data_IF_576161716465
#
_entry.id   IF_576161716465
#
_cell.length_a   1.000
_cell.length_b   1.000
_cell.length_c   1.000
_cell.angle_alpha   90.00
_cell.angle_beta   90.00
_cell.angle_gamma   90.00
#
_symmetry.space_group_name_H-M   'P 1'
#
loop_
_entity.id
_entity.type
_entity.pdbx_description
1 polymer ?
#
# COMPACT_ATOMS: atom_id res chain seq x y z
N UNK A 1 -14.18 -2.42 27.18
CA UNK A 1 -14.55 -2.88 26.62
C UNK A 1 -14.60 -2.85 25.87
N UNK A 2 -14.28 -2.88 26.65
CA UNK A 2 -14.93 -3.22 25.03
C UNK A 2 -15.14 -3.68 24.68
N UNK A 3 -15.06 -3.81 24.63
CA UNK A 3 -15.11 -4.58 23.73
C UNK A 3 -15.68 -4.76 22.76
N UNK A 4 -15.90 -4.53 23.13
CA UNK A 4 -16.39 -4.36 21.97
C UNK A 4 -15.91 -4.63 21.24
N UNK A 5 -15.41 -4.51 21.07
CA UNK A 5 -15.71 -4.18 20.47
C UNK A 5 -15.48 -4.87 18.99
N UNK A 6 -15.51 -5.08 19.05
CA UNK A 6 -15.39 -5.55 18.35
C UNK A 6 -15.64 -6.07 17.96
N UNK A 7 -15.66 -6.50 18.35
CA UNK A 7 -16.19 -7.40 17.83
C UNK A 7 -16.99 -7.43 17.26
N UNK A 8 -17.37 -7.38 17.25
CA UNK A 8 -18.60 -7.09 16.64
C UNK A 8 -18.75 -5.99 15.43
N UNK A 9 -18.14 -6.26 14.67
CA UNK A 9 -17.53 -5.30 13.54
C UNK A 9 -18.27 -6.58 12.66
N UNK A 10 -19.18 -6.39 12.19
CA UNK A 10 -19.14 -7.46 11.21
C UNK A 10 -18.52 -7.57 9.46
N UNK A 11 -18.46 -5.91 9.63
CA UNK A 11 -17.24 -6.06 7.95
C UNK A 11 -16.05 -6.56 7.99
N UNK A 12 -15.75 -7.00 9.41
CA UNK A 12 -14.30 -8.26 9.29
C UNK A 12 -14.27 -9.32 9.06
N UNK A 13 -15.84 -9.91 9.00
CA UNK A 13 -16.50 -11.08 7.67
C UNK A 13 -15.79 -10.73 6.10
N UNK A 14 -16.12 -9.44 5.52
CA UNK A 14 -15.73 -9.64 4.37
C UNK A 14 -14.73 -8.49 3.84
N UNK A 15 -14.09 -7.91 4.87
CA UNK A 15 -13.06 -6.95 4.40
C UNK A 15 -11.66 -7.24 5.87
N UNK A 16 -11.38 -8.70 6.23
CA UNK A 16 -10.21 -8.44 7.29
C UNK A 16 -9.08 -8.24 6.31
N UNK A 17 -9.05 -8.24 5.15
CA UNK A 17 -7.58 -8.10 4.40
C UNK A 17 -7.33 -6.40 4.10
N UNK A 18 -8.35 -5.71 4.90
CA UNK A 18 -8.10 -4.32 5.10
C UNK A 18 -7.32 -3.63 6.80
N UNK A 19 -8.06 -4.90 7.86
CA UNK A 19 -7.65 -4.27 9.04
C UNK A 19 -6.52 -5.48 9.37
N UNK A 20 -5.41 -4.42 10.17
CA UNK A 20 -4.27 -5.32 10.57
C UNK A 20 -3.84 -5.07 11.90
N UNK A 21 -3.68 -5.87 13.06
CA UNK A 21 -3.50 -5.66 14.22
C UNK A 21 -2.19 -4.65 14.49
N UNK A 22 -1.95 -4.13 14.64
CA UNK A 22 -0.59 -3.37 15.18
C UNK A 22 -0.30 -3.12 16.66
N UNK A 23 -1.41 -3.36 17.41
CA UNK A 23 -1.52 -3.45 18.75
C UNK A 23 0.11 -3.27 19.28
N UNK A 24 0.54 -4.79 19.22
CA UNK A 24 1.94 -4.52 19.82
C UNK A 24 3.51 -3.85 19.15
N UNK A 25 3.04 -3.22 18.41
CA UNK A 25 3.83 -2.23 17.47
C UNK A 25 4.11 -0.58 17.81
N UNK A 26 5.17 0.16 17.96
CA UNK A 26 5.23 1.37 19.00
C UNK A 26 5.22 2.57 17.36
N UNK A 27 5.66 2.22 16.67
CA UNK A 27 5.15 2.36 15.39
C UNK A 27 5.14 1.99 14.23
N UNK A 28 4.43 2.64 13.09
CA UNK A 28 4.31 1.92 11.97
C UNK A 28 5.37 2.81 10.91
N UNK A 29 5.89 2.02 9.97
CA UNK A 29 6.23 3.30 8.66
C UNK A 29 6.10 2.57 7.24
N UNK A 30 5.99 3.24 6.41
CA UNK A 30 6.07 2.75 5.03
C UNK A 30 6.48 1.02 4.66
N UNK A 31 7.40 0.68 5.66
CA UNK A 31 7.95 -0.42 4.84
C UNK A 31 7.00 -1.47 5.95
N UNK A 32 6.48 -1.19 7.02
CA UNK A 32 5.88 -1.88 7.88
C UNK A 32 4.26 -2.36 7.22
N UNK A 33 4.07 -1.06 6.71
CA UNK A 33 2.68 -1.33 6.05
C UNK A 33 2.99 -2.20 4.57
N UNK A 34 3.65 -2.23 4.14
CA UNK A 34 3.79 -3.06 2.62
C UNK A 34 3.79 -4.43 3.62
N UNK A 35 4.84 -4.83 4.66
CA UNK A 35 4.53 -5.85 4.77
C UNK A 35 3.22 -6.71 5.39
N UNK A 36 2.66 -5.54 6.30
CA UNK A 36 1.18 -6.08 6.73
C UNK A 36 0.17 -6.64 5.39
N UNK A 37 -0.02 -5.70 4.29
CA UNK A 37 -0.45 -5.86 3.86
C UNK A 37 0.12 -6.65 2.35
N UNK A 38 1.42 -7.51 2.58
CA UNK A 38 1.89 -8.71 2.00
C UNK A 38 1.82 -8.20 0.42
N UNK A 39 2.19 -6.52 0.52
CA UNK A 39 2.72 -6.08 -1.23
C UNK A 39 4.71 -6.48 -1.43
N UNK A 40 4.66 -7.37 -2.10
CA UNK A 40 6.09 -7.77 -2.30
C UNK A 40 6.27 -7.35 -3.92
N UNK A 41 5.23 -6.69 -4.69
CA UNK A 41 6.18 -6.36 -6.07
C UNK A 41 6.50 -5.37 -5.88
N UNK A 42 7.97 -4.59 -6.26
CA UNK A 42 8.84 -3.41 -6.33
C UNK A 42 8.08 -2.38 -7.14
N UNK A 43 7.38 -2.63 -8.44
CA UNK A 43 6.24 -1.39 -8.86
C UNK A 43 5.63 -1.09 -7.74
N UNK A 44 4.92 -1.97 -7.19
CA UNK A 44 3.90 -1.46 -6.63
C UNK A 44 4.09 -0.95 -5.02
N UNK A 45 5.01 -1.59 -4.43
CA UNK A 45 5.86 -1.14 -3.30
C UNK A 45 6.31 0.44 -3.31
N UNK A 46 6.77 0.77 -4.51
CA UNK A 46 7.20 1.91 -4.52
C UNK A 46 6.12 3.10 -5.06
N UNK A 47 4.91 2.51 -5.69
CA UNK A 47 4.19 3.73 -5.85
C UNK A 47 3.02 3.24 -4.80
N UNK A 48 3.13 2.85 -3.71
CA UNK A 48 2.12 3.03 -1.99
C UNK A 48 3.30 3.84 -1.71
N UNK A 49 4.72 3.79 -1.80
CA UNK A 49 5.50 4.35 -0.76
C UNK A 49 4.97 6.29 -1.40
N UNK A 50 5.36 6.37 -2.96
CA UNK A 50 5.15 7.90 -3.16
C UNK A 50 3.94 8.06 -2.88
N UNK A 51 2.50 7.55 -2.98
CA UNK A 51 1.29 7.80 -2.72
C UNK A 51 1.07 8.03 -0.90
N UNK A 52 1.44 7.55 0.11
CA UNK A 52 1.71 7.53 1.13
C UNK A 52 2.17 8.64 1.68
N UNK A 53 3.44 9.25 1.21
CA UNK A 53 4.36 10.17 1.41
C UNK A 53 3.87 11.48 0.84
N UNK A 54 2.95 11.56 -0.20
CA UNK A 54 3.02 12.55 -1.29
C UNK A 54 3.03 13.93 -1.13
N UNK A 55 3.69 14.82 -1.44
CA UNK A 55 3.55 16.46 -0.87
C UNK A 55 4.34 16.27 0.55
N UNK A 56 5.20 15.69 1.09
CA UNK A 56 5.64 15.73 2.43
C UNK A 56 6.66 17.27 1.99
N UNK A 57 6.97 16.96 1.70
CA UNK A 57 8.16 18.60 0.81
C UNK A 57 7.58 19.63 0.12
N UNK A 58 6.18 19.61 -0.32
CA UNK A 58 5.67 20.77 -0.87
C UNK A 58 4.50 20.67 -2.00
N UNK A 59 3.80 21.19 -2.09
CA UNK A 59 2.76 20.71 -3.28
C UNK A 59 3.19 20.26 -4.97
N UNK A 60 4.10 21.29 -5.10
CA UNK A 60 4.83 20.95 -6.35
C UNK A 60 5.01 19.49 -6.56
N UNK A 61 5.94 19.30 -5.00
CA UNK A 61 6.61 17.87 -4.89
C UNK A 61 5.54 16.88 -4.80
N UNK A 62 4.30 17.19 -4.52
CA UNK A 62 2.99 16.49 -4.45
C UNK A 62 2.87 16.02 -5.55
N UNK A 63 2.59 17.07 -6.95
CA UNK A 63 2.57 16.27 -8.24
C UNK A 63 3.52 15.20 -8.81
N UNK A 64 4.62 15.43 -8.53
CA UNK A 64 6.10 14.91 -9.13
C UNK A 64 5.62 13.47 -8.16
N UNK A 65 5.10 13.56 -7.23
CA UNK A 65 5.24 11.85 -6.21
C UNK A 65 4.01 11.21 -7.12
N UNK A 66 3.08 12.33 -7.41
CA UNK A 66 2.01 11.26 -7.72
C UNK A 66 2.09 11.22 -9.46
N UNK A 67 3.20 11.84 -10.02
CA UNK A 67 3.41 10.77 -11.11
C UNK A 67 4.49 9.98 -11.43
N UNK A 68 5.22 10.04 -10.51
CA UNK A 68 6.10 8.61 -10.22
C UNK A 68 5.55 7.54 -9.85
N UNK A 69 4.35 7.89 -9.27
CA UNK A 69 3.10 6.38 -8.49
C UNK A 69 2.90 6.13 -10.14
N UNK A 70 2.33 7.02 -10.86
CA UNK A 70 1.72 6.26 -12.58
C UNK A 70 2.79 5.63 -12.88
N UNK A 71 4.29 6.35 -13.01
CA UNK A 71 5.50 5.74 -14.01
C UNK A 71 5.50 4.12 -13.06
N UNK A 72 5.52 3.73 -12.49
CA UNK A 72 5.75 2.62 -11.65
C UNK A 72 4.86 1.45 -11.82
N UNK A 73 3.92 2.30 -11.54
CA UNK A 73 2.60 1.07 -12.35
C UNK A 73 2.38 1.07 -13.35
N UNK A 74 2.43 2.35 -14.62
CA UNK A 74 2.60 1.88 -15.88
C UNK A 74 4.27 0.37 -16.18
N UNK A 75 4.74 0.49 -15.54
CA UNK A 75 5.98 -0.28 -15.32
C UNK A 75 5.80 -1.65 -14.67
N UNK A 76 4.78 -1.56 -13.90
CA UNK A 76 4.25 -3.07 -13.51
C UNK A 76 3.05 -3.65 -15.05
N UNK A 77 2.75 -3.02 -15.53
CA UNK A 77 1.72 -3.30 -16.51
C UNK A 77 2.25 -4.02 -17.57
N UNK A 78 3.61 -2.97 -17.79
CA UNK A 78 4.54 -3.29 -19.28
C UNK A 78 4.98 -4.70 -18.59
N UNK A 79 5.61 -5.08 -17.46
CA UNK A 79 6.55 -6.06 -17.26
C UNK A 79 5.23 -7.85 -17.36
N UNK A 80 4.03 -7.25 -16.62
CA UNK A 80 3.25 -8.03 -17.17
C UNK A 80 2.80 -8.99 -18.83
N UNK A 81 3.01 -7.52 -19.45
CA UNK A 81 3.24 -8.10 -20.87
C UNK A 81 3.88 -8.55 -21.42
N UNK A 82 5.28 -8.25 -20.80
CA UNK A 82 6.79 -8.93 -20.76
C UNK A 82 6.53 -10.59 -20.38
N UNK A 83 6.50 -10.56 -19.38
CA UNK A 83 6.03 -12.01 -18.98
C UNK A 83 4.84 -13.01 -20.15
N UNK A 84 4.35 -12.46 -20.45
CA UNK A 84 3.10 -13.38 -20.85
C UNK A 84 3.78 -13.44 -22.88
N UNK A 85 4.86 -12.46 -23.33
CA UNK A 85 5.01 -12.68 -24.35
C UNK A 85 6.04 -13.71 -24.23
N UNK A 86 6.77 -13.84 -22.88
CA UNK A 86 8.09 -15.20 -22.99
C UNK A 86 7.16 -16.43 -23.07
N UNK A 87 5.83 -16.44 -22.80
CA UNK A 87 5.64 -17.87 -22.91
C UNK A 87 5.14 -18.27 -24.57
#
# INVERSE_FOLDING_TARGET
MSTSQNAVNPHHQNHDHYFKDVSNLKHIDVYRVLILFGVTDPCLQHAIKKLLCAGNRGAKDKTQDVQEAINSLLRYLEMQTENENEK
#
